data_IF_780232537914
#
_entry.id   IF_780232537914
#
_cell.length_a   1.000
_cell.length_b   1.000
_cell.length_c   1.000
_cell.angle_alpha   90.00
_cell.angle_beta   90.00
_cell.angle_gamma   90.00
#
_symmetry.space_group_name_H-M   'P 1'
#
loop_
_entity.id
_entity.type
_entity.pdbx_description
1 polymer ?
#
# COMPACT_ATOMS: atom_id res chain seq x y z
N UNK A 1 36.95 -3.80 14.64
CA UNK A 1 35.66 -4.55 14.88
C UNK A 1 35.09 -4.39 13.61
N UNK A 2 34.36 -5.00 12.94
CA UNK A 2 33.74 -4.46 11.28
C UNK A 2 32.53 -3.85 11.53
N UNK A 3 32.56 -2.45 11.54
CA UNK A 3 30.65 -2.16 11.21
C UNK A 3 30.01 -2.92 10.16
N UNK A 4 29.47 -3.55 10.54
CA UNK A 4 28.18 -4.52 9.52
C UNK A 4 27.77 -3.59 8.76
N UNK A 5 28.33 -2.95 7.37
CA UNK A 5 27.26 -2.54 6.66
C UNK A 5 25.62 -2.86 6.71
N UNK A 6 24.79 -2.20 7.25
CA UNK A 6 23.66 -2.57 6.92
C UNK A 6 22.92 -2.60 5.89
N UNK A 7 22.76 -4.09 5.47
CA UNK A 7 22.30 -4.79 3.85
C UNK A 7 21.06 -3.76 3.50
N UNK A 8 20.84 -2.36 3.91
CA UNK A 8 19.92 -1.45 3.10
C UNK A 8 18.75 -2.33 2.25
N UNK A 9 19.43 -2.91 1.61
CA UNK A 9 18.32 -4.27 0.14
C UNK A 9 17.81 -5.05 1.08
N UNK A 10 18.41 -5.30 2.07
CA UNK A 10 17.81 -6.56 2.78
C UNK A 10 16.67 -6.24 3.96
N UNK A 11 17.19 -4.69 4.67
CA UNK A 11 16.19 -4.57 5.60
C UNK A 11 15.06 -3.67 4.93
N UNK A 12 15.07 -3.04 3.60
CA UNK A 12 13.92 -2.58 2.67
C UNK A 12 13.13 -3.77 2.29
N UNK A 13 13.65 -5.27 2.33
CA UNK A 13 12.70 -6.24 1.37
C UNK A 13 12.19 -6.70 3.09
N UNK A 14 12.73 -6.75 4.09
CA UNK A 14 11.98 -7.02 5.59
C UNK A 14 11.37 -6.13 5.86
N UNK A 15 11.18 -4.55 5.95
CA UNK A 15 9.85 -4.16 5.80
C UNK A 15 9.06 -3.97 4.96
N UNK A 16 9.19 -4.32 3.34
CA UNK A 16 8.15 -4.61 2.73
C UNK A 16 7.26 -6.06 2.88
N UNK A 17 7.76 -6.83 3.33
CA UNK A 17 7.04 -8.61 4.19
C UNK A 17 6.14 -8.00 5.07
N UNK A 18 6.81 -6.74 6.20
CA UNK A 18 6.15 -6.42 6.92
C UNK A 18 5.00 -5.62 7.12
N UNK A 19 4.74 -5.10 6.11
CA UNK A 19 3.68 -4.12 5.50
C UNK A 19 3.10 -5.04 4.46
N UNK A 20 3.43 -5.83 4.34
CA UNK A 20 2.15 -7.12 3.46
C UNK A 20 1.76 -7.87 4.85
N UNK A 21 2.18 -8.43 5.54
CA UNK A 21 1.50 -9.00 6.62
C UNK A 21 0.56 -7.72 7.44
N UNK A 22 1.07 -6.48 7.89
CA UNK A 22 0.04 -5.60 8.42
C UNK A 22 -1.46 -5.55 7.62
N UNK A 23 -1.30 -5.35 5.68
CA UNK A 23 -2.35 -5.57 4.86
C UNK A 23 -3.15 -6.62 4.85
N UNK A 24 -2.92 -7.80 5.46
CA UNK A 24 -3.64 -8.56 5.31
C UNK A 24 -4.00 -9.08 6.64
N UNK A 25 -3.11 -8.64 7.68
CA UNK A 25 -4.16 -8.43 9.19
C UNK A 25 -5.02 -7.59 9.06
N UNK A 26 -4.66 -6.19 8.86
CA UNK A 26 -5.92 -5.52 9.03
C UNK A 26 -7.00 -5.58 7.97
N UNK A 27 -6.99 -6.45 6.78
CA UNK A 27 -8.30 -7.20 5.85
C UNK A 27 -9.36 -7.72 6.96
N UNK A 28 -8.21 -8.42 7.72
CA UNK A 28 -9.16 -9.76 8.73
C UNK A 28 -9.43 -9.27 9.83
N UNK A 29 -9.04 -8.11 9.68
CA UNK A 29 -9.91 -7.56 11.57
C UNK A 29 -10.98 -6.64 11.25
N UNK A 30 -10.55 -5.85 10.10
CA UNK A 30 -12.29 -5.24 9.17
C UNK A 30 -12.94 -6.25 9.08
N UNK A 31 -12.85 -7.55 8.24
CA UNK A 31 -14.24 -8.47 8.21
C UNK A 31 -14.85 -9.19 9.38
N UNK A 32 -13.82 -8.83 10.74
CA UNK A 32 -14.29 -9.57 11.63
C UNK A 32 -14.76 -8.25 12.69
N UNK A 33 -14.47 -6.88 12.41
CA UNK A 33 -14.96 -6.00 12.87
C UNK A 33 -16.39 -5.98 12.38
N UNK A 34 -16.57 -6.28 10.84
CA UNK A 34 -17.84 -5.86 10.06
C UNK A 34 -18.57 -7.49 10.85
N UNK A 35 -18.23 -8.30 11.25
CA UNK A 35 -18.98 -9.48 11.77
C UNK A 35 -19.53 -9.25 12.74
N UNK A 36 -19.26 -8.59 14.09
CA UNK A 36 -19.24 -8.02 15.34
C UNK A 36 -20.35 -7.34 15.52
N UNK A 37 -20.11 -6.10 14.84
CA UNK A 37 -21.06 -5.14 14.88
C UNK A 37 -22.47 -5.28 13.65
N UNK A 38 -22.28 -6.51 12.86
CA UNK A 38 -23.93 -6.44 11.84
C UNK A 38 -24.99 -6.40 12.84
N UNK A 39 -25.89 -6.26 12.07
CA UNK A 39 -27.37 -6.35 12.61
C UNK A 39 -27.61 -7.52 13.23
N UNK A 40 -27.69 -8.12 12.06
CA UNK A 40 -27.59 -10.06 12.57
C UNK A 40 -27.22 -10.17 13.99
N UNK A 41 -25.92 -10.40 14.38
CA UNK A 41 -25.18 -10.56 15.79
C UNK A 41 -25.58 -9.50 16.65
N UNK A 42 -26.21 -8.21 16.75
CA UNK A 42 -26.85 -7.57 17.83
C UNK A 42 -28.51 -8.10 18.01
N UNK A 43 -28.98 -8.70 16.74
CA UNK A 43 -30.20 -9.37 17.06
C UNK A 43 -29.80 -11.04 17.67
N UNK A 44 -29.14 -11.49 17.48
CA UNK A 44 -28.74 -13.24 18.77
C UNK A 44 -28.77 -12.77 19.89
N UNK A 45 -27.50 -11.52 20.01
CA UNK A 45 -27.68 -11.03 21.59
C UNK A 45 -28.58 -10.93 22.19
N UNK A 46 -29.36 -9.90 21.56
CA UNK A 46 -31.21 -9.40 22.02
C UNK A 46 -32.06 -10.58 22.28
N UNK A 47 -31.87 -11.85 21.39
CA UNK A 47 -32.34 -12.68 21.63
C UNK A 47 -31.78 -13.63 22.87
N UNK A 48 -30.67 -13.99 23.05
CA UNK A 48 -30.24 -14.61 24.26
C UNK A 48 -30.59 -13.71 25.30
N UNK A 49 -30.87 -12.55 25.50
CA UNK A 49 -31.08 -11.99 26.92
C UNK A 49 -32.42 -11.87 26.89
N UNK A 50 -33.19 -12.01 26.04
CA UNK A 50 -34.48 -11.94 26.16
C UNK A 50 -35.01 -13.59 26.90
N UNK A 51 -34.22 -14.82 26.41
CA UNK A 51 -34.36 -15.99 26.40
C UNK A 51 -33.91 -16.91 27.57
N UNK A 52 -32.58 -15.97 28.06
CA UNK A 52 -31.54 -16.75 29.47
C UNK A 52 -31.25 -15.58 30.64
N UNK A 53 -31.41 -13.99 29.85
CA UNK A 53 -31.90 -13.30 31.44
C UNK A 53 -29.75 -12.82 31.09
N UNK A 54 -28.90 -13.65 30.76
CA UNK A 54 -27.95 -13.12 30.52
C UNK A 54 -27.61 -12.21 29.70
N UNK A 55 -26.75 -11.62 29.41
CA UNK A 55 -26.25 -10.36 28.72
C UNK A 55 -24.73 -10.38 28.46
N UNK A 56 -24.70 -11.22 27.50
CA UNK A 56 -23.19 -11.01 26.51
C UNK A 56 -23.21 -9.47 25.94
N UNK A 57 -24.01 -8.33 25.72
CA UNK A 57 -23.70 -7.70 25.28
C UNK A 57 -21.92 -6.92 25.94
N UNK A 58 -21.84 -7.14 27.09
CA UNK A 58 -20.38 -6.82 27.36
C UNK A 58 -19.54 -7.33 26.94
N UNK A 59 -19.21 -9.41 26.95
CA UNK A 59 -18.24 -9.56 26.15
C UNK A 59 -18.11 -9.54 24.92
N UNK A 60 -18.86 -9.38 24.00
CA UNK A 60 -19.05 -8.58 22.88
C UNK A 60 -18.32 -7.22 22.20
N UNK A 61 -18.85 -6.48 23.28
CA UNK A 61 -18.36 -5.20 23.39
C UNK A 61 -16.78 -4.74 23.96
N UNK A 62 -15.87 -5.77 24.91
CA UNK A 62 -14.68 -6.12 24.79
C UNK A 62 -14.21 -6.49 23.86
N UNK A 63 -14.90 -7.04 22.79
CA UNK A 63 -14.09 -7.99 21.85
C UNK A 63 -13.85 -7.13 20.48
N UNK A 64 -14.99 -6.34 20.52
CA UNK A 64 -14.86 -4.93 19.31
C UNK A 64 -14.03 -3.90 19.68
N UNK A 65 -13.93 -3.80 21.05
CA UNK A 65 -13.16 -3.09 20.84
C UNK A 65 -11.40 -3.33 21.08
N UNK A 66 -11.26 -4.47 21.46
CA UNK A 66 -10.16 -4.93 21.40
C UNK A 66 -9.57 -5.18 19.54
N UNK A 67 -10.46 -5.72 18.97
CA UNK A 67 -10.31 -5.05 17.46
C UNK A 67 -10.44 -3.90 17.13
N UNK A 68 -10.85 -3.13 17.51
CA UNK A 68 -10.71 -1.84 16.96
C UNK A 68 -9.17 -1.03 17.40
N UNK A 69 -8.86 -1.77 18.34
CA UNK A 69 -7.71 -1.18 19.03
C UNK A 69 -6.61 -1.91 18.18
N UNK A 70 -6.77 -2.86 18.34
CA UNK A 70 -5.57 -3.81 17.10
C UNK A 70 -5.75 -2.98 15.66
N UNK A 71 -6.96 -2.65 15.40
CA UNK A 71 -6.68 -1.51 13.84
C UNK A 71 -6.20 -0.88 13.94
N UNK A 72 -6.54 -0.18 15.16
CA UNK A 72 -5.53 1.45 15.14
C UNK A 72 -3.84 0.97 15.42
N UNK A 73 -3.46 0.05 15.99
CA UNK A 73 -2.46 -0.39 16.20
C UNK A 73 -1.41 -0.39 15.00
N UNK A 74 -2.26 -1.07 13.94
CA UNK A 74 -1.38 -1.72 12.74
C UNK A 74 -1.52 -0.53 12.09
N UNK A 75 -2.21 0.23 11.76
CA UNK A 75 -2.25 1.64 11.25
C UNK A 75 -1.03 2.56 11.25
N UNK A 76 -1.05 2.66 12.94
CA UNK A 76 0.05 3.36 13.32
C UNK A 76 1.19 2.98 13.45
N UNK A 77 1.67 1.17 13.11
CA UNK A 77 3.13 0.77 12.51
C UNK A 77 3.07 0.87 11.27
N UNK A 78 2.11 1.02 10.19
CA UNK A 78 2.15 0.68 8.84
C UNK A 78 3.08 2.53 8.71
N UNK A 79 2.20 3.32 9.19
CA UNK A 79 2.53 4.64 8.96
C UNK A 79 4.05 4.83 9.42
N UNK A 80 4.42 4.09 10.71
CA UNK A 80 5.97 4.36 10.86
C UNK A 80 6.91 3.34 10.08
N UNK A 81 6.65 2.23 9.89
CA UNK A 81 7.65 1.71 8.68
C UNK A 81 7.72 2.30 7.38
N UNK A 82 6.10 2.76 6.58
CA UNK A 82 6.14 3.71 5.63
C UNK A 82 7.02 5.03 5.85
N UNK A 83 7.20 5.63 7.30
CA UNK A 83 8.15 6.70 7.28
C UNK A 83 9.71 6.35 7.31
N UNK A 84 10.41 5.13 7.72
CA UNK A 84 11.21 4.42 7.76
C UNK A 84 11.85 3.80 6.43
N UNK A 85 11.12 3.27 5.39
CA UNK A 85 11.12 2.96 4.11
C UNK A 85 11.50 4.04 2.88
N UNK A 86 10.74 5.25 3.44
CA UNK A 86 10.93 6.45 2.38
C UNK A 86 12.59 7.66 2.67
N UNK A 87 13.37 6.96 3.35
CA UNK A 87 14.20 7.94 4.42
C UNK A 87 15.89 7.62 3.26
N UNK A 88 15.54 7.02 2.46
CA UNK A 88 16.96 6.54 1.77
C UNK A 88 16.91 6.57 0.66
N UNK A 89 16.30 7.14 -0.43
CA UNK A 89 16.73 7.42 -1.76
C UNK A 89 16.56 8.37 -1.99
N UNK A 90 18.19 9.34 -2.53
CA UNK A 90 18.29 9.98 -3.74
C UNK A 90 17.25 10.03 -4.79
N UNK A 91 16.28 10.44 -4.57
CA UNK A 91 15.21 10.73 -5.89
C UNK A 91 15.35 11.71 -6.84
N UNK A 92 15.59 11.04 -8.32
CA UNK A 92 15.55 12.35 -9.29
C UNK A 92 14.85 12.90 -9.43
N UNK A 93 14.63 13.87 -8.89
CA UNK A 93 13.30 14.92 -9.13
C UNK A 93 12.72 15.19 -10.51
N UNK A 94 11.65 14.35 -10.67
CA UNK A 94 10.63 14.42 -11.73
C UNK A 94 9.94 15.69 -11.91
N UNK A 95 9.96 16.79 -12.48
CA UNK A 95 9.40 17.78 -12.32
C UNK A 95 7.78 17.96 -12.28
N UNK A 96 7.31 18.16 -11.52
CA UNK A 96 5.80 17.92 -11.03
C UNK A 96 5.55 16.70 -10.32
N UNK A 97 6.19 15.59 -10.20
CA UNK A 97 5.89 14.62 -9.46
C UNK A 97 6.66 14.05 -8.34
N UNK A 98 6.13 14.54 -7.15
CA UNK A 98 6.28 14.12 -5.84
C UNK A 98 6.16 12.29 -5.52
N UNK A 99 7.01 12.17 -4.64
CA UNK A 99 7.03 10.32 -4.53
C UNK A 99 7.54 9.56 -5.74
N UNK A 100 7.85 9.59 -6.80
CA UNK A 100 7.67 8.43 -8.03
C UNK A 100 8.84 7.52 -7.53
N UNK A 101 8.52 6.37 -7.91
CA UNK A 101 9.61 5.15 -7.36
C UNK A 101 10.33 5.12 -7.81
N UNK A 102 11.47 5.14 -7.52
CA UNK A 102 13.28 5.30 -8.07
C UNK A 102 13.59 4.72 -9.45
N UNK A 103 13.06 3.21 -9.70
CA UNK A 103 13.12 3.23 -11.01
C UNK A 103 12.43 3.41 -12.37
N UNK A 104 11.27 4.15 -11.80
CA UNK A 104 10.73 5.18 -12.58
C UNK A 104 11.08 6.73 -12.79
N UNK A 105 11.08 6.70 -11.58
CA UNK A 105 12.58 8.17 -11.67
C UNK A 105 13.14 8.49 -12.84
N UNK A 106 14.31 7.10 -12.08
CA UNK A 106 15.41 7.07 -13.48
C UNK A 106 14.90 6.14 -15.00
N UNK A 107 14.17 5.42 -15.01
CA UNK A 107 13.79 5.51 -16.51
C UNK A 107 13.47 6.99 -17.18
N UNK A 108 12.43 7.68 -16.92
CA UNK A 108 12.14 8.98 -16.84
C UNK A 108 13.16 9.77 -16.96
N UNK A 109 14.38 10.05 -16.52
CA UNK A 109 15.70 10.31 -16.07
C UNK A 109 16.37 10.47 -17.58
N UNK A 110 16.34 9.37 -17.65
CA UNK A 110 17.12 8.91 -18.62
C UNK A 110 17.24 9.25 -19.48
N UNK A 111 15.87 9.76 -20.26
CA UNK A 111 14.87 9.54 -21.56
C UNK A 111 14.49 11.09 -21.74
N UNK A 112 14.84 12.18 -20.55
CA UNK A 112 14.48 13.57 -20.55
C UNK A 112 15.05 14.14 -21.88
N UNK A 113 16.15 13.81 -22.10
CA UNK A 113 16.66 15.08 -23.55
C UNK A 113 16.69 13.60 -24.81
N UNK A 114 15.80 12.88 -24.56
CA UNK A 114 15.66 12.10 -26.07
C UNK A 114 14.77 13.09 -27.13
N UNK A 115 15.15 13.10 -27.82
CA UNK A 115 14.46 13.94 -29.14
C UNK A 115 13.48 13.07 -29.50
N UNK A 116 12.01 14.00 -29.56
CA UNK A 116 10.45 12.85 -29.81
C UNK A 116 9.70 12.05 -28.31
N UNK A 117 10.68 12.13 -27.43
CA UNK A 117 10.29 11.79 -26.16
C UNK A 117 9.03 12.20 -25.52
N UNK A 118 8.26 11.72 -25.46
CA UNK A 118 7.00 12.27 -24.20
C UNK A 118 6.56 11.03 -23.52
N UNK A 119 6.06 11.53 -22.25
CA UNK A 119 5.40 11.03 -21.37
C UNK A 119 4.43 11.54 -20.46
N UNK A 120 3.76 10.65 -19.90
CA UNK A 120 3.03 11.13 -19.16
C UNK A 120 2.78 10.61 -17.39
N UNK A 121 2.74 11.48 -16.65
CA UNK A 121 2.68 10.28 -15.34
C UNK A 121 1.53 10.69 -14.47
N UNK A 122 0.87 9.39 -13.77
CA UNK A 122 -0.49 8.92 -13.10
C UNK A 122 -0.68 8.72 -12.22
N UNK A 123 -1.38 8.93 -10.86
CA UNK A 123 -1.19 8.08 -9.65
C UNK A 123 -3.02 7.33 -9.85
N UNK A 124 -3.05 6.08 -9.49
CA UNK A 124 -4.16 5.38 -9.36
C UNK A 124 -4.11 5.10 -8.23
N UNK A 125 -4.86 5.34 -6.92
CA UNK A 125 -4.84 4.72 -5.83
C UNK A 125 -4.79 2.82 -5.89
N UNK A 126 -5.59 2.27 -6.61
CA UNK A 126 -5.11 0.60 -6.61
C UNK A 126 -4.21 -0.10 -7.44
N UNK A 127 -3.99 0.71 -8.51
CA UNK A 127 -2.65 0.36 -9.35
C UNK A 127 -1.61 0.94 -9.12
N UNK A 128 -1.16 2.01 -8.30
CA UNK A 128 0.16 2.76 -7.69
C UNK A 128 0.30 4.10 -8.95
N UNK A 129 1.23 4.38 -9.12
CA UNK A 129 2.12 4.93 -10.38
C UNK A 129 1.79 4.36 -11.93
N UNK A 130 1.61 5.43 -12.50
CA UNK A 130 1.03 4.74 -13.87
C UNK A 130 2.13 6.04 -14.98
N UNK A 131 2.94 5.28 -15.73
CA UNK A 131 3.49 5.85 -16.62
C UNK A 131 3.11 5.57 -18.14
N UNK A 132 2.84 6.53 -19.13
CA UNK A 132 2.43 6.64 -20.43
C UNK A 132 3.70 7.03 -21.45
N UNK A 133 4.06 6.18 -22.40
CA UNK A 133 5.63 7.66 -22.82
C UNK A 133 4.97 7.33 -24.33
N UNK A 134 5.69 8.06 -24.94
CA UNK A 134 5.54 7.81 -26.41
C UNK A 134 6.58 8.35 -27.48
N UNK A 135 7.20 7.85 -27.94
CA UNK A 135 8.62 8.14 -28.81
C UNK A 135 8.11 8.41 -30.52
N UNK A 136 8.64 9.82 -30.72
CA UNK A 136 8.43 10.17 -31.96
C UNK A 136 9.65 9.86 -33.10
N UNK A 137 9.86 9.95 -34.11
CA UNK A 137 10.59 10.25 -34.95
C UNK A 137 10.81 11.11 -35.42
N UNK A 138 11.75 12.12 -35.84
CA UNK A 138 11.63 13.36 -36.47
C UNK A 138 10.88 13.56 -37.39
N UNK A 139 10.29 12.87 -38.47
CA UNK A 139 9.01 13.12 -39.18
C UNK A 139 7.54 13.19 -38.69
N UNK A 140 7.69 12.54 -37.28
CA UNK A 140 6.53 12.85 -36.51
C UNK A 140 5.74 11.17 -36.66
N UNK A 141 6.34 10.22 -36.62
CA UNK A 141 5.56 9.49 -36.70
C UNK A 141 5.63 8.31 -35.61
N UNK A 142 5.05 7.36 -34.99
CA UNK A 142 5.65 7.59 -33.72
C UNK A 142 6.08 6.06 -33.88
N UNK A 143 7.59 5.92 -32.79
CA UNK A 143 8.93 4.91 -33.27
C UNK A 143 8.80 3.82 -31.96
N UNK A 144 7.89 4.59 -31.29
CA UNK A 144 7.79 3.41 -30.16
C UNK A 144 6.98 4.16 -28.44
N UNK A 145 5.65 3.19 -28.04
CA UNK A 145 5.07 3.44 -26.96
C UNK A 145 5.09 2.78 -25.96
N UNK A 146 4.46 3.15 -24.76
CA UNK A 146 4.61 2.07 -23.78
C UNK A 146 3.81 2.39 -22.90
N UNK A 147 3.63 1.67 -22.20
CA UNK A 147 2.61 1.93 -20.35
C UNK A 147 3.47 0.69 -19.35
N UNK A 148 4.47 2.01 -18.32
CA UNK A 148 4.59 1.40 -16.98
C UNK A 148 3.20 1.55 -15.71
N UNK A 149 2.69 0.20 -15.52
CA UNK A 149 2.40 0.33 -14.10
C UNK A 149 3.42 0.09 -13.09
N UNK A 150 3.83 0.87 -12.11
CA UNK A 150 4.12 0.20 -10.77
C UNK A 150 2.61 -0.66 -10.45
N UNK A 151 3.43 -1.86 -10.21
CA UNK A 151 2.49 -2.97 -10.22
C UNK A 151 2.92 -3.28 -8.12
N UNK A 152 2.43 -2.34 -7.61
CA UNK A 152 3.11 -2.89 -5.89
C UNK A 152 2.59 -3.99 -5.70
N UNK A 153 1.05 -4.43 -6.48
CA UNK A 153 0.22 -5.82 -5.77
C UNK A 153 0.67 -6.88 -7.43
N UNK A 154 1.61 -6.92 -8.07
CA UNK A 154 2.32 -7.65 -9.04
C UNK A 154 1.58 -9.29 -8.97
N UNK A 155 2.48 -9.62 -7.23
CA UNK A 155 2.92 -10.84 -7.10
C UNK A 155 1.28 -10.94 -6.25
N UNK A 156 0.12 -10.29 -6.41
CA UNK A 156 -1.17 -10.92 -5.78
C UNK A 156 -1.87 -12.05 -6.60
N UNK A 157 -1.76 -12.15 -7.91
CA UNK A 157 -2.25 -13.42 -8.64
C UNK A 157 -1.56 -14.39 -8.32
N UNK A 158 -2.30 -15.07 -6.99
CA UNK A 158 -2.49 -16.69 -7.05
C UNK A 158 -3.22 -16.82 -5.62
#
# INVERSE_FOLDING_TARGET
MTEGTINTNEAKREYAQLLHLHTRILRKLKEIREHLIAPGTLEIVSAIRRRTGANPDGALSEITTAVEQALLALKLSEAQIRDEVMEDVEQPDVEGVANLPATLARFLAERRDMPGFTHQVLHDENRGWIILWKEYTQTGSVRGSGQFYERPYAWIDE
#
